data_IF_019089214325
#
_entry.id   IF_019089214325
#
_cell.length_a   1.000
_cell.length_b   1.000
_cell.length_c   1.000
_cell.angle_alpha   90.00
_cell.angle_beta   90.00
_cell.angle_gamma   90.00
#
_symmetry.space_group_name_H-M   'P 1'
#
loop_
_entity.id
_entity.type
_entity.pdbx_description
1 polymer ?
#
# COMPACT_ATOMS: atom_id res chain seq x y z
N UNK A 1 -9.17 -16.07 -13.79
CA UNK A 1 -8.75 -15.34 -12.68
C UNK A 1 -7.50 -15.05 -13.08
N UNK A 2 -7.29 -13.66 -13.16
CA UNK A 2 -6.25 -12.40 -13.20
C UNK A 2 -5.75 -11.84 -12.32
N UNK A 3 -4.68 -13.02 -11.35
CA UNK A 3 -3.79 -12.92 -10.14
C UNK A 3 -2.33 -12.82 -10.26
N UNK A 4 -1.27 -11.78 -10.12
CA UNK A 4 -0.05 -11.57 -9.76
C UNK A 4 0.35 -12.26 -8.81
N UNK A 5 1.10 -12.80 -8.71
CA UNK A 5 2.07 -12.61 -7.01
C UNK A 5 3.69 -12.41 -7.52
N UNK A 6 3.87 -11.70 -6.38
CA UNK A 6 5.67 -11.57 -6.83
C UNK A 6 5.95 -11.59 -5.43
N UNK A 7 7.15 -12.65 -5.46
CA UNK A 7 7.70 -13.38 -4.34
C UNK A 7 9.32 -12.94 -4.37
N UNK A 8 9.93 -12.13 -2.98
CA UNK A 8 10.92 -11.60 -3.72
C UNK A 8 11.83 -11.68 -2.21
N UNK A 9 13.04 -11.79 -2.56
CA UNK A 9 14.01 -11.51 -1.15
C UNK A 9 15.17 -10.18 -1.84
N UNK A 10 15.58 -8.91 -1.48
CA UNK A 10 15.78 -7.75 -1.95
C UNK A 10 16.15 -7.57 -3.06
N UNK A 11 14.49 -7.11 -3.19
CA UNK A 11 13.97 -6.42 -4.79
C UNK A 11 14.64 -4.83 -4.34
N UNK A 12 15.04 -4.42 -5.77
CA UNK A 12 15.24 -3.26 -5.72
C UNK A 12 14.53 -2.21 -6.59
N UNK A 13 14.09 -3.12 -7.88
CA UNK A 13 12.92 -2.46 -8.57
C UNK A 13 12.24 -3.26 -8.99
N UNK A 14 10.86 -3.23 -9.02
CA UNK A 14 9.75 -3.22 -9.73
C UNK A 14 8.46 -2.34 -10.11
N UNK A 15 8.03 -2.60 -11.11
CA UNK A 15 7.22 -1.53 -11.63
C UNK A 15 5.67 -1.66 -12.86
N UNK A 16 4.64 -1.67 -12.16
CA UNK A 16 3.57 -2.08 -13.19
C UNK A 16 3.58 -1.08 -14.37
N UNK A 17 3.28 -1.69 -15.41
CA UNK A 17 3.01 -0.89 -16.70
C UNK A 17 1.46 0.00 -16.61
N UNK A 18 2.03 0.99 -17.33
CA UNK A 18 0.40 1.91 -17.19
C UNK A 18 -0.84 1.27 -17.48
N UNK A 19 -0.74 0.32 -18.79
CA UNK A 19 -1.86 -0.34 -19.16
C UNK A 19 -2.28 -1.87 -18.73
N UNK A 20 -1.52 -2.18 -17.86
CA UNK A 20 -1.77 -4.04 -16.92
C UNK A 20 -2.94 -2.97 -16.36
N UNK A 21 -3.75 -4.17 -16.60
CA UNK A 21 -5.30 -4.50 -15.61
C UNK A 21 -4.99 -6.02 -14.90
N UNK A 22 -4.88 -5.41 -13.54
CA UNK A 22 -4.23 -6.94 -12.46
C UNK A 22 -5.68 -6.91 -11.19
N UNK A 23 -6.45 -8.21 -11.17
CA UNK A 23 -7.61 -7.99 -10.44
C UNK A 23 -7.11 -8.04 -9.07
N UNK A 24 -6.21 -9.13 -9.09
CA UNK A 24 -5.02 -9.21 -7.42
C UNK A 24 -3.67 -9.44 -7.66
N UNK A 25 -3.03 -8.28 -7.13
CA UNK A 25 -1.84 -7.73 -6.85
C UNK A 25 -1.33 -8.96 -5.55
N UNK A 26 -0.19 -9.75 -5.23
CA UNK A 26 0.38 -10.10 -3.96
C UNK A 26 1.46 -9.76 -4.20
N UNK A 27 1.91 -8.74 -3.27
CA UNK A 27 3.26 -8.76 -2.86
C UNK A 27 3.75 -9.66 -1.53
N UNK A 28 4.87 -10.58 -1.49
CA UNK A 28 5.06 -10.95 -0.50
C UNK A 28 7.34 -10.38 -0.77
N UNK A 29 7.44 -9.47 0.34
CA UNK A 29 8.70 -9.38 0.14
C UNK A 29 9.67 -8.89 1.34
N UNK A 30 11.06 -9.59 1.06
CA UNK A 30 11.93 -9.20 2.67
C UNK A 30 13.16 -8.26 1.95
N UNK A 31 13.36 -7.74 2.67
CA UNK A 31 14.63 -7.13 2.40
C UNK A 31 14.79 -5.84 1.47
N UNK A 32 13.54 -5.56 0.96
CA UNK A 32 13.47 -5.18 -0.30
C UNK A 32 13.23 -3.46 -0.53
N UNK A 33 13.88 -2.80 -1.35
CA UNK A 33 13.44 -1.48 -1.24
C UNK A 33 13.21 -1.15 -2.53
N UNK A 34 11.95 -0.71 -2.93
CA UNK A 34 10.75 -0.16 -4.38
C UNK A 34 10.34 0.95 -3.70
N UNK A 35 10.91 2.06 -4.51
CA UNK A 35 10.64 3.39 -3.65
C UNK A 35 9.32 3.90 -5.05
N UNK A 36 9.25 3.07 -5.55
CA UNK A 36 7.83 3.60 -6.58
C UNK A 36 7.48 2.57 -7.39
N UNK A 37 6.58 1.64 -7.15
CA UNK A 37 6.00 0.44 -7.59
C UNK A 37 5.22 0.46 -9.06
N UNK A 38 4.57 2.44 -9.24
CA UNK A 38 4.05 2.57 -10.47
C UNK A 38 3.03 2.27 -10.88
N UNK A 39 2.03 2.58 -11.93
CA UNK A 39 1.07 1.85 -12.33
C UNK A 39 -0.59 2.46 -11.78
N UNK A 40 -0.44 3.46 -13.19
CA UNK A 40 -1.63 4.36 -13.78
C UNK A 40 -1.47 4.11 -14.41
N UNK A 41 -2.64 4.10 -15.67
CA UNK A 41 -3.11 4.03 -17.11
C UNK A 41 -2.57 6.13 -17.36
N UNK A 42 -2.74 6.20 -18.89
CA UNK A 42 -2.31 7.51 -19.42
C UNK A 42 -3.62 8.33 -18.71
N UNK A 43 -4.74 7.43 -18.60
CA UNK A 43 -5.84 8.53 -17.61
C UNK A 43 -5.89 8.52 -16.39
N UNK A 44 -5.13 7.93 -15.46
CA UNK A 44 -5.39 8.01 -14.08
C UNK A 44 -5.95 6.93 -13.88
N UNK A 45 -6.47 5.71 -14.39
CA UNK A 45 -7.24 5.12 -13.62
C UNK A 45 -6.52 3.52 -12.97
N UNK A 46 -7.41 3.29 -12.21
CA UNK A 46 -6.60 1.73 -11.81
C UNK A 46 -6.16 0.51 -11.97
N UNK A 47 -5.30 0.40 -11.98
CA UNK A 47 -4.73 -1.50 -12.93
C UNK A 47 -4.75 -2.58 -11.73
N UNK A 48 -5.48 -1.92 -9.97
CA UNK A 48 -5.11 -3.15 -9.40
C UNK A 48 -6.38 -2.69 -8.57
N UNK A 49 -7.38 -3.96 -8.86
CA UNK A 49 -8.61 -4.25 -7.88
C UNK A 49 -8.07 -4.61 -6.59
N UNK A 50 -7.04 -5.60 -6.21
CA UNK A 50 -7.48 -5.91 -4.96
C UNK A 50 -5.82 -5.79 -4.89
N UNK A 51 -4.98 -5.38 -3.64
CA UNK A 51 -3.61 -5.20 -3.27
C UNK A 51 -3.45 -6.22 -1.75
N UNK A 52 -2.74 -7.28 -1.71
CA UNK A 52 -1.92 -7.88 -0.90
C UNK A 52 -0.62 -7.67 -0.73
N UNK A 53 -0.05 -7.26 0.57
CA UNK A 53 1.32 -6.82 0.69
C UNK A 53 1.78 -7.44 2.21
N UNK A 54 2.62 -8.28 2.05
CA UNK A 54 3.49 -8.70 3.36
C UNK A 54 5.08 -8.90 3.06
N UNK A 55 5.71 -8.16 4.07
CA UNK A 55 6.94 -7.01 3.99
C UNK A 55 7.43 -7.33 4.96
N UNK A 56 8.81 -7.41 5.08
CA UNK A 56 9.26 -8.03 6.17
C UNK A 56 11.03 -7.02 6.26
N UNK A 57 11.35 -6.65 6.77
CA UNK A 57 12.55 -5.22 6.52
C UNK A 57 12.76 -4.80 5.44
N UNK A 58 11.34 -4.34 4.83
CA UNK A 58 11.32 -3.38 3.39
C UNK A 58 10.76 -2.17 3.42
N UNK A 59 11.04 -1.20 2.39
CA UNK A 59 10.31 -0.10 2.17
C UNK A 59 9.81 -0.27 1.04
N UNK A 60 8.18 -0.11 0.85
CA UNK A 60 7.23 -0.05 -0.66
C UNK A 60 6.88 1.03 -0.15
N UNK A 61 7.22 1.76 -1.43
CA UNK A 61 5.89 2.91 -2.20
C UNK A 61 5.18 2.06 -3.32
N UNK A 62 4.03 1.82 -2.81
CA UNK A 62 2.59 1.45 -3.38
C UNK A 62 2.31 2.56 -3.99
N UNK A 63 1.64 1.86 -5.47
CA UNK A 63 0.57 3.37 -6.62
C UNK A 63 -0.11 3.82 -5.50
N UNK A 64 -0.40 5.27 -6.02
CA UNK A 64 -1.33 5.95 -5.96
C UNK A 64 -2.47 5.60 -6.62
N UNK A 65 -3.61 4.69 -6.29
CA UNK A 65 -4.85 4.80 -7.17
C UNK A 65 -5.18 3.59 -6.22
N UNK A 66 -6.69 3.93 -7.32
CA UNK A 66 -8.10 3.23 -6.82
C UNK A 66 -8.14 1.90 -6.11
N UNK A 67 -8.15 1.41 -5.18
CA UNK A 67 -8.27 -0.07 -4.69
C UNK A 67 -9.74 -0.56 -4.03
N UNK A 68 -10.17 -1.76 -4.27
CA UNK A 68 -11.56 -2.37 -3.77
C UNK A 68 -11.33 -2.71 -2.35
N UNK A 69 -10.18 -3.33 -1.99
CA UNK A 69 -9.34 -3.88 -0.94
C UNK A 69 -7.77 -3.44 -0.79
N UNK A 70 -7.52 -2.98 0.17
CA UNK A 70 -5.86 -3.51 0.30
C UNK A 70 -5.52 -4.10 1.75
N UNK A 71 -4.87 -5.08 1.95
CA UNK A 71 -4.46 -5.78 3.06
C UNK A 71 -3.02 -5.49 3.33
N UNK A 72 -2.24 -4.70 4.17
CA UNK A 72 -0.80 -4.78 4.44
C UNK A 72 -0.77 -5.36 5.67
N UNK A 73 0.21 -6.09 5.52
CA UNK A 73 1.09 -6.46 6.38
C UNK A 73 2.46 -6.28 6.23
N UNK A 74 2.85 -5.40 7.89
CA UNK A 74 4.87 -5.11 7.53
C UNK A 74 5.03 -5.26 8.46
N UNK A 75 6.08 -6.01 8.37
CA UNK A 75 7.30 -6.20 10.05
C UNK A 75 8.53 -5.42 9.75
N UNK A 76 8.96 -4.71 10.49
CA UNK A 76 10.05 -3.63 10.59
C UNK A 76 10.22 -3.25 9.17
N UNK A 77 8.87 -2.75 8.94
CA UNK A 77 9.16 -2.00 7.08
C UNK A 77 8.02 -0.86 7.02
N UNK A 78 8.68 0.06 6.10
CA UNK A 78 8.07 0.83 5.88
C UNK A 78 7.25 0.77 4.30
N UNK A 79 5.60 1.67 4.49
CA UNK A 79 4.57 0.91 3.66
C UNK A 79 4.04 2.82 3.58
N UNK A 80 4.09 2.85 2.10
CA UNK A 80 3.49 3.79 2.23
C UNK A 80 2.59 4.12 0.70
N UNK A 81 1.97 4.73 0.37
CA UNK A 81 1.22 5.26 -0.77
C UNK A 81 2.30 6.55 -1.75
N UNK A 82 2.37 5.91 -2.66
CA UNK A 82 3.22 7.53 -3.50
C UNK A 82 2.06 8.61 -3.93
N UNK A 83 2.92 9.96 -3.80
CA UNK A 83 1.89 11.42 -3.77
C UNK A 83 1.58 11.29 -5.43
N UNK A 84 2.38 11.05 -6.60
CA UNK A 84 2.31 11.26 -7.78
C UNK A 84 0.75 10.63 -8.16
N UNK A 85 -0.08 11.58 -9.08
CA UNK A 85 -1.07 11.16 -9.74
C UNK A 85 -2.47 11.50 -9.04
N UNK A 86 -3.85 11.64 -9.46
CA UNK A 86 -4.46 12.21 -8.43
C UNK A 86 -5.22 11.28 -7.78
N UNK A 87 -6.59 12.17 -6.68
CA UNK A 87 -6.45 11.36 -5.14
C UNK A 87 -6.86 9.88 -5.44
N UNK A 88 -6.47 9.28 -4.79
CA UNK A 88 -6.89 7.87 -4.66
C UNK A 88 -7.84 7.65 -3.43
N UNK A 89 -8.42 6.52 -3.46
CA UNK A 89 -9.38 5.74 -2.60
C UNK A 89 -9.20 4.05 -2.46
N UNK A 90 -8.68 4.07 -1.40
CA UNK A 90 -9.32 2.65 -0.82
C UNK A 90 -10.09 2.17 0.12
N UNK A 91 -11.10 1.38 -1.02
CA UNK A 91 -12.51 0.85 -0.55
C UNK A 91 -12.54 0.56 1.16
N UNK A 92 -11.93 -0.44 1.11
CA UNK A 92 -11.43 -1.22 2.85
C UNK A 92 -10.08 -1.62 2.62
N UNK A 93 -9.61 -0.85 3.96
CA UNK A 93 -7.84 -0.68 4.10
C UNK A 93 -7.39 -1.59 5.54
N UNK A 94 -7.01 -2.82 5.35
CA UNK A 94 -6.47 -3.70 6.48
C UNK A 94 -4.76 -3.60 6.81
N UNK A 95 -4.52 -3.40 7.60
CA UNK A 95 -3.51 -2.84 8.33
C UNK A 95 -2.87 -3.51 9.48
N UNK A 96 -2.05 -4.65 9.47
CA UNK A 96 -1.32 -5.22 10.34
C UNK A 96 0.11 -4.58 10.69
N UNK A 97 0.44 -4.57 11.38
CA UNK A 97 2.07 -4.15 11.88
C UNK A 97 2.80 -4.84 13.07
N UNK A 98 3.77 -5.28 12.44
CA UNK A 98 4.71 -6.18 13.52
C UNK A 98 6.10 -5.37 13.78
N UNK A 99 6.46 -4.99 15.21
CA UNK A 99 8.13 -4.65 14.83
C UNK A 99 7.90 -3.18 14.90
N UNK A 100 9.41 -2.68 14.65
CA UNK A 100 9.64 -1.57 14.25
C UNK A 100 9.13 -0.75 12.68
N UNK A 101 7.67 -0.63 12.65
CA UNK A 101 7.39 -0.42 11.07
C UNK A 101 6.78 1.30 11.15
N UNK A 102 6.37 1.40 9.79
CA UNK A 102 5.88 3.02 9.15
C UNK A 102 5.42 2.75 8.15
N UNK A 103 4.09 3.17 8.24
CA UNK A 103 2.69 2.93 7.46
C UNK A 103 2.27 4.65 7.44
N UNK A 104 2.72 5.27 6.53
CA UNK A 104 2.49 6.71 5.93
C UNK A 104 0.65 6.82 4.75
N UNK A 105 -0.42 7.42 5.35
CA UNK A 105 -1.38 6.89 4.93
C UNK A 105 -1.87 8.62 4.30
N UNK A 106 -1.29 9.41 4.46
CA UNK A 106 -1.11 10.76 4.51
C UNK A 106 -2.01 11.21 2.90
N UNK A 107 -1.42 10.17 1.79
CA UNK A 107 -1.99 10.60 0.78
C UNK A 107 -2.84 10.00 0.14
N UNK A 108 -3.87 9.38 0.99
CA UNK A 108 -4.70 8.04 0.82
C UNK A 108 -6.33 8.65 1.34
N UNK A 109 -7.23 8.67 0.75
CA UNK A 109 -8.57 8.37 1.19
C UNK A 109 -8.84 7.17 1.79
N UNK A 110 -9.73 6.66 2.19
CA UNK A 110 -10.40 5.49 2.79
C UNK A 110 -11.82 5.44 3.26
N UNK A 111 -12.71 4.15 2.88
CA UNK A 111 -14.13 4.30 3.25
C UNK A 111 -13.45 3.94 4.79
N UNK A 112 -13.33 2.18 4.96
CA UNK A 112 -13.08 1.49 6.21
C UNK A 112 -11.88 1.40 6.57
N UNK A 113 -11.25 1.77 7.32
CA UNK A 113 -10.20 1.15 7.85
C UNK A 113 -10.06 0.43 9.47
N UNK A 114 -9.56 -0.92 8.92
CA UNK A 114 -9.21 -1.78 10.31
C UNK A 114 -7.84 -2.47 9.99
N UNK A 115 -7.36 -2.68 11.65
CA UNK A 115 -6.28 -3.34 11.93
C UNK A 115 -6.00 -3.38 13.12
N UNK A 116 -4.57 -3.59 13.32
CA UNK A 116 -4.07 -4.50 14.44
C UNK A 116 -2.42 -3.50 13.94
N UNK A 117 -2.11 -2.32 15.02
CA UNK A 117 -0.90 -1.94 15.27
C UNK A 117 0.17 -2.01 16.17
N UNK A 118 1.52 -2.78 15.78
CA UNK A 118 2.58 -2.94 17.02
C UNK A 118 2.60 -1.24 17.62
N UNK A 119 2.75 -1.34 19.07
CA UNK A 119 3.16 -0.24 19.88
C UNK A 119 4.40 0.55 19.03
N UNK A 120 5.19 0.22 18.22
CA UNK A 120 6.44 0.83 17.69
C UNK A 120 6.55 1.50 16.25
N UNK A 121 4.99 1.33 16.45
CA UNK A 121 4.05 1.72 14.90
C UNK A 121 4.26 3.02 14.97
N UNK A 122 4.93 3.95 13.76
CA UNK A 122 4.70 4.87 13.54
C UNK A 122 3.42 5.04 12.41
N UNK A 123 2.54 6.33 12.10
CA UNK A 123 1.20 6.13 11.24
C UNK A 123 1.44 7.51 10.90
N UNK A 124 1.50 7.95 9.87
CA UNK A 124 1.11 9.21 8.91
C UNK A 124 -0.54 8.86 8.43
N UNK A 125 -1.42 9.67 9.07
CA UNK A 125 -2.94 9.89 8.89
C UNK A 125 -3.33 11.14 8.21
N UNK A 126 -3.77 11.49 7.32
CA UNK A 126 -4.35 12.43 7.18
C UNK A 126 -5.47 13.21 7.88
N UNK A 127 -5.34 14.26 7.73
CA UNK A 127 -6.44 15.74 8.46
C UNK A 127 -7.68 14.58 9.01
N UNK A 128 -8.65 14.61 7.89
CA UNK A 128 -9.63 13.69 8.45
C UNK A 128 -9.97 12.52 8.99
N UNK A 129 -9.24 11.92 9.05
CA UNK A 129 -8.83 10.25 10.24
C UNK A 129 -8.44 11.10 11.20
N UNK A 130 -7.69 12.40 11.18
CA UNK A 130 -7.73 12.75 12.52
C UNK A 130 -8.48 13.22 13.37
N UNK A 131 -9.81 14.19 12.60
CA UNK A 131 -10.78 14.42 13.13
C UNK A 131 -12.16 13.95 14.15
N UNK A 132 -11.72 12.34 13.03
CA UNK A 132 -12.60 11.39 13.44
C UNK A 132 -12.36 10.14 14.96
N UNK A 133 -10.96 10.58 15.43
CA UNK A 133 -9.78 10.02 16.50
C UNK A 133 -9.87 11.49 18.15
N UNK A 134 -10.19 12.52 17.42
CA UNK A 134 -10.26 13.81 18.49
C UNK A 134 -11.84 14.03 19.14
N UNK A 135 -12.21 12.92 19.42
CA UNK A 135 -13.90 13.61 20.01
C UNK A 135 -13.84 13.27 21.41
#
# INVERSE_FOLDING_TARGET
>A
MNELTVVGDSVEVFSLAEKSVINTLNLNLTNSTIDDLGGTDSKGNSLVGRLFVNTTNSVLGLPRTNYQSADIVANNSEVYFNRKGPEAKVGLLNIKTEGKSSVRLNSLQWGTLNGNLSNDTKIDLPVHALRSLIK
#
